data_IF_444473438214
#
_entry.id   IF_444473438214
#
_cell.length_a   1.000
_cell.length_b   1.000
_cell.length_c   1.000
_cell.angle_alpha   90.00
_cell.angle_beta   90.00
_cell.angle_gamma   90.00
#
_symmetry.space_group_name_H-M   'P 1'
#
loop_
_entity.id
_entity.type
_entity.pdbx_description
1 polymer ?
#
# COMPACT_ATOMS: atom_id res chain seq x y z
N UNK A 1 -27.82 -43.75 37.95
CA UNK A 1 -26.88 -43.79 37.78
C UNK A 1 -25.95 -43.97 36.16
N UNK A 2 -26.96 -44.26 35.46
CA UNK A 2 -26.84 -44.78 33.54
C UNK A 2 -26.76 -43.67 32.50
N UNK A 3 -27.35 -42.23 33.18
CA UNK A 3 -27.13 -41.63 32.21
C UNK A 3 -25.92 -40.77 31.88
N UNK A 4 -25.19 -40.52 32.72
CA UNK A 4 -23.50 -40.24 33.33
C UNK A 4 -23.11 -40.89 32.37
N UNK A 5 -22.44 -42.67 32.57
CA UNK A 5 -21.90 -43.09 31.72
C UNK A 5 -22.53 -43.52 30.28
N UNK A 6 -23.65 -43.11 29.68
CA UNK A 6 -23.94 -43.33 28.48
C UNK A 6 -23.50 -41.95 27.63
N UNK A 7 -23.85 -40.95 27.87
CA UNK A 7 -23.32 -39.64 27.41
C UNK A 7 -21.63 -39.50 27.87
N UNK A 8 -20.73 -40.33 28.71
CA UNK A 8 -19.58 -40.13 28.78
C UNK A 8 -19.22 -41.36 27.15
N UNK A 9 -19.78 -42.30 27.03
CA UNK A 9 -19.50 -43.33 26.30
C UNK A 9 -19.75 -42.85 24.64
N UNK A 10 -20.63 -42.22 24.34
CA UNK A 10 -21.31 -41.46 23.32
C UNK A 10 -20.18 -40.57 22.68
N UNK A 11 -19.62 -39.91 23.86
CA UNK A 11 -18.66 -38.61 23.45
C UNK A 11 -17.36 -39.07 23.52
N UNK A 12 -16.72 -40.34 23.88
CA UNK A 12 -15.74 -41.04 23.48
C UNK A 12 -16.08 -41.95 21.99
N UNK A 13 -17.30 -42.23 21.47
CA UNK A 13 -17.13 -42.85 20.59
C UNK A 13 -17.28 -41.40 19.43
N UNK A 14 -17.72 -40.02 19.51
CA UNK A 14 -17.35 -39.27 18.33
C UNK A 14 -16.33 -38.85 18.47
N UNK A 15 -15.24 -38.40 19.33
CA UNK A 15 -13.61 -38.55 19.80
C UNK A 15 -13.33 -39.38 18.93
N UNK A 16 -13.57 -40.74 19.17
CA UNK A 16 -12.96 -41.75 18.58
C UNK A 16 -13.02 -42.07 16.98
N UNK A 17 -14.39 -42.02 17.04
CA UNK A 17 -14.76 -41.77 15.20
C UNK A 17 -13.98 -40.61 14.45
N UNK A 18 -14.16 -39.29 15.09
CA UNK A 18 -12.77 -37.94 14.87
C UNK A 18 -11.48 -38.11 14.87
N UNK A 19 -11.14 -38.84 15.33
CA UNK A 19 -10.00 -39.07 15.67
C UNK A 19 -9.62 -40.56 14.20
N UNK A 20 -9.93 -41.29 14.21
CA UNK A 20 -9.74 -42.41 12.92
C UNK A 20 -10.03 -41.23 11.61
N UNK A 21 -11.28 -40.15 11.03
CA UNK A 21 -11.58 -39.77 10.07
C UNK A 21 -10.08 -38.92 10.11
N UNK A 22 -9.53 -37.83 11.00
CA UNK A 22 -8.33 -37.31 10.94
C UNK A 22 -6.99 -37.93 10.41
N UNK A 23 -6.68 -39.93 11.34
CA UNK A 23 -5.91 -40.15 10.23
C UNK A 23 -6.35 -40.81 8.83
N UNK A 24 -6.95 -41.06 8.80
CA UNK A 24 -7.67 -41.30 6.86
C UNK A 24 -7.36 -40.16 6.06
N UNK A 25 -7.95 -38.99 6.44
CA UNK A 25 -7.60 -37.44 6.03
C UNK A 25 -5.99 -37.50 6.02
N UNK A 26 -5.29 -37.78 6.98
CA UNK A 26 -3.54 -37.48 6.97
C UNK A 26 -3.14 -38.88 6.70
N UNK A 27 -3.80 -39.86 6.02
CA UNK A 27 -2.98 -41.12 4.86
C UNK A 27 -3.00 -40.84 3.65
N UNK A 28 -4.64 -39.79 3.50
CA UNK A 28 -4.96 -39.69 2.05
C UNK A 28 -4.19 -38.38 1.07
N UNK A 29 -3.09 -38.23 2.20
CA UNK A 29 -1.88 -37.39 1.15
C UNK A 29 -0.14 -38.30 1.12
N UNK A 30 -0.46 -39.34 0.47
CA UNK A 30 0.98 -39.60 -0.45
C UNK A 30 0.88 -39.03 -1.41
N UNK A 31 2.25 -38.10 -1.61
CA UNK A 31 2.87 -37.41 -2.42
C UNK A 31 2.54 -37.90 -4.11
N UNK A 32 1.27 -37.64 -4.49
CA UNK A 32 0.94 -37.58 -5.83
C UNK A 32 1.99 -37.87 -6.51
N UNK A 33 2.33 -38.80 -7.54
CA UNK A 33 3.51 -38.97 -8.22
C UNK A 33 3.62 -37.80 -9.25
N UNK A 34 3.98 -36.44 -8.88
CA UNK A 34 4.68 -35.33 -9.80
C UNK A 34 4.92 -35.60 -10.71
N UNK A 35 5.02 -35.52 -11.73
CA UNK A 35 6.16 -35.70 -13.25
C UNK A 35 7.09 -34.49 -12.53
N UNK A 36 7.11 -33.48 -12.43
CA UNK A 36 7.82 -32.30 -11.90
C UNK A 36 8.84 -32.69 -11.22
N UNK A 37 8.37 -32.96 -9.86
CA UNK A 37 9.25 -33.48 -8.50
C UNK A 37 10.25 -34.60 -8.67
N UNK A 38 9.52 -35.01 -9.41
CA UNK A 38 10.51 -36.74 -10.03
C UNK A 38 11.55 -36.03 -11.24
N UNK A 39 11.27 -35.12 -11.88
CA UNK A 39 12.60 -34.65 -12.77
C UNK A 39 13.43 -33.56 -12.04
N UNK A 40 13.12 -32.68 -10.84
CA UNK A 40 14.14 -32.20 -10.07
C UNK A 40 14.71 -32.79 -9.50
N UNK A 41 14.18 -34.16 -8.58
CA UNK A 41 15.10 -35.39 -8.12
C UNK A 41 16.12 -35.89 -8.93
N UNK A 42 15.95 -36.02 -10.10
CA UNK A 42 16.35 -36.61 -11.60
C UNK A 42 17.80 -35.60 -11.86
N UNK A 43 17.71 -34.27 -11.12
CA UNK A 43 18.78 -33.38 -11.86
C UNK A 43 20.10 -33.47 -10.71
N UNK A 44 19.87 -34.58 -9.68
CA UNK A 44 21.10 -34.92 -9.06
C UNK A 44 21.21 -36.62 -9.24
N UNK A 45 20.68 -37.33 -10.75
CA UNK A 45 21.14 -38.42 -10.92
C UNK A 45 22.61 -38.65 -11.61
N UNK A 46 23.52 -39.87 -11.26
CA UNK A 46 24.86 -39.88 -11.13
C UNK A 46 24.72 -39.75 -12.94
N UNK A 47 23.84 -40.14 -13.54
CA UNK A 47 23.47 -40.48 -14.75
C UNK A 47 23.03 -39.17 -15.89
N UNK A 48 24.66 -38.87 -16.28
CA UNK A 48 24.10 -37.24 -17.23
C UNK A 48 23.34 -37.34 -18.39
N UNK A 49 22.93 -38.55 -19.09
CA UNK A 49 21.54 -38.73 -19.63
C UNK A 49 20.59 -38.52 -19.60
N UNK A 50 20.06 -38.67 -17.59
CA UNK A 50 19.18 -38.76 -17.17
C UNK A 50 19.03 -37.29 -16.22
N UNK A 51 20.02 -36.66 -16.34
CA UNK A 51 19.88 -35.16 -16.03
C UNK A 51 19.67 -34.57 -17.23
N UNK A 52 20.33 -34.51 -18.07
CA UNK A 52 19.83 -33.63 -19.44
C UNK A 52 18.63 -34.31 -19.62
N UNK A 53 17.92 -35.11 -19.84
CA UNK A 53 16.46 -35.62 -20.07
C UNK A 53 15.40 -34.55 -18.81
N UNK A 54 15.84 -34.82 -17.54
CA UNK A 54 15.61 -33.72 -16.74
C UNK A 54 14.93 -32.28 -17.14
N UNK A 55 16.12 -32.18 -17.09
CA UNK A 55 16.35 -30.68 -17.35
C UNK A 55 15.80 -30.07 -19.11
N UNK A 56 15.33 -30.76 -19.77
CA UNK A 56 14.52 -30.60 -21.00
C UNK A 56 13.19 -30.33 -20.78
N UNK A 57 13.01 -31.66 -19.46
CA UNK A 57 11.36 -31.85 -19.09
C UNK A 57 10.81 -31.25 -18.65
N UNK A 58 12.19 -30.20 -17.43
CA UNK A 58 11.79 -28.87 -16.94
C UNK A 58 11.88 -27.44 -17.40
N UNK A 59 12.59 -27.21 -18.46
CA UNK A 59 12.46 -26.43 -19.90
C UNK A 59 11.08 -26.74 -20.72
N UNK A 60 10.67 -27.39 -20.61
CA UNK A 60 9.35 -27.61 -21.53
C UNK A 60 7.88 -27.33 -20.70
N UNK A 61 7.99 -27.91 -19.14
CA UNK A 61 7.24 -27.79 -18.25
C UNK A 61 6.90 -26.03 -18.34
N UNK A 62 7.74 -24.88 -18.70
CA UNK A 62 7.71 -23.68 -18.31
C UNK A 62 7.63 -23.11 -17.30
N UNK A 63 6.12 -22.23 -17.38
CA UNK A 63 5.85 -21.41 -16.09
C UNK A 63 5.46 -22.94 -14.97
N UNK A 64 4.74 -23.92 -15.38
CA UNK A 64 4.57 -25.07 -14.17
C UNK A 64 6.08 -25.78 -13.40
N UNK A 65 7.05 -25.43 -13.99
CA UNK A 65 8.00 -26.12 -13.33
C UNK A 65 8.75 -24.94 -12.12
N UNK A 66 8.29 -23.50 -12.56
CA UNK A 66 9.17 -22.28 -11.75
C UNK A 66 8.90 -22.39 -10.64
N UNK A 67 8.09 -22.28 -9.72
CA UNK A 67 7.74 -22.25 -7.99
C UNK A 67 8.73 -24.01 -7.89
N UNK A 68 8.49 -25.26 -8.33
CA UNK A 68 9.57 -26.36 -7.88
C UNK A 68 11.16 -25.93 -8.01
N UNK A 69 11.32 -25.58 -9.24
CA UNK A 69 12.81 -25.05 -9.50
C UNK A 69 13.19 -23.72 -8.59
N UNK A 70 12.40 -22.97 -8.42
CA UNK A 70 12.79 -21.89 -7.27
C UNK A 70 13.22 -22.75 -6.04
N UNK A 71 12.23 -23.39 -5.17
CA UNK A 71 12.42 -24.00 -3.93
C UNK A 71 13.84 -25.11 -4.47
N UNK A 72 13.90 -26.11 -5.66
CA UNK A 72 15.30 -26.67 -5.73
C UNK A 72 16.28 -25.91 -5.63
N UNK A 73 16.46 -24.50 -6.05
CA UNK A 73 17.45 -23.25 -6.01
C UNK A 73 18.09 -23.13 -4.98
N UNK A 74 17.25 -23.61 -3.96
CA UNK A 74 17.87 -23.78 -2.46
C UNK A 74 17.92 -25.51 -1.74
N UNK A 75 17.88 -26.11 -2.53
CA UNK A 75 18.25 -27.68 -1.78
C UNK A 75 19.58 -27.98 -1.61
N UNK A 76 19.81 -28.76 -0.66
CA UNK A 76 21.08 -29.02 -0.07
C UNK A 76 22.05 -29.45 -0.96
N UNK A 77 21.85 -30.79 -1.94
CA UNK A 77 22.25 -31.09 -2.82
C UNK A 77 22.14 -30.10 -3.87
N UNK A 78 24.26 -30.15 -3.86
CA UNK A 78 24.64 -29.11 -4.97
C UNK A 78 24.79 -28.87 -6.37
N UNK A 79 23.84 -30.64 -6.66
CA UNK A 79 24.14 -30.61 -8.36
C UNK A 79 22.44 -30.11 -8.59
N UNK A 80 21.76 -29.90 -7.79
CA UNK A 80 20.17 -29.98 -7.87
C UNK A 80 20.44 -28.51 -7.94
N UNK A 81 20.63 -27.85 -6.79
CA UNK A 81 20.76 -26.52 -6.47
C UNK A 81 21.75 -25.49 -7.43
N UNK A 82 22.63 -25.93 -8.28
CA UNK A 82 22.92 -25.10 -9.24
C UNK A 82 22.34 -25.39 -10.05
N UNK A 83 21.93 -26.89 -10.83
CA UNK A 83 21.10 -27.21 -11.92
C UNK A 83 19.68 -26.09 -12.11
N UNK A 84 19.20 -26.36 -11.05
CA UNK A 84 17.82 -25.12 -10.79
C UNK A 84 17.85 -23.68 -10.76
N UNK A 85 19.00 -23.36 -10.34
CA UNK A 85 19.44 -22.20 -10.84
C UNK A 85 19.98 -21.67 -12.15
N UNK A 86 20.50 -22.63 -12.79
CA UNK A 86 20.76 -22.06 -14.16
C UNK A 86 19.18 -22.44 -15.27
N UNK A 87 18.91 -23.36 -15.05
CA UNK A 87 17.53 -23.66 -15.52
C UNK A 87 16.34 -22.48 -15.20
N UNK A 88 16.41 -22.04 -14.10
CA UNK A 88 15.69 -20.68 -14.17
C UNK A 88 15.63 -19.35 -14.92
N UNK A 89 17.02 -19.05 -15.38
CA UNK A 89 17.77 -18.36 -16.06
C UNK A 89 17.48 -18.10 -17.47
N UNK A 90 17.33 -20.20 -17.96
CA UNK A 90 16.82 -20.32 -19.12
C UNK A 90 15.22 -20.90 -19.48
N UNK A 91 15.02 -20.66 -18.43
CA UNK A 91 13.06 -20.73 -18.21
C UNK A 91 11.92 -19.48 -19.26
N UNK A 92 11.48 -20.38 -19.99
CA UNK A 92 10.69 -18.88 -20.66
C UNK A 92 9.18 -18.81 -20.06
N UNK A 93 8.85 -17.74 -19.73
CA UNK A 93 7.56 -17.18 -18.77
C UNK A 93 6.52 -17.04 -20.12
N UNK A 94 5.62 -17.86 -19.75
CA UNK A 94 4.71 -16.94 -20.43
C UNK A 94 3.81 -16.18 -19.99
N UNK A 95 4.28 -15.29 -20.50
CA UNK A 95 3.54 -13.65 -19.61
C UNK A 95 2.14 -13.84 -19.84
N UNK A 96 1.38 -13.76 -20.89
CA UNK A 96 0.19 -13.52 -21.84
C UNK A 96 -0.20 -15.05 -21.62
N UNK A 97 -1.72 -14.81 -21.06
CA UNK A 97 -2.88 -15.96 -20.83
C UNK A 97 -4.24 -15.86 -22.33
N UNK A 98 -4.24 -17.25 -22.52
CA UNK A 98 -5.19 -16.98 -23.59
C UNK A 98 -6.95 -15.99 -23.38
N UNK A 99 -7.03 -16.01 -22.07
CA UNK A 99 -8.31 -15.26 -21.85
C UNK A 99 -7.84 -14.06 -21.33
N UNK A 100 -6.82 -13.62 -21.25
CA UNK A 100 -6.07 -12.22 -21.10
C UNK A 100 -6.98 -11.22 -21.70
N UNK A 101 -7.67 -10.10 -21.29
CA UNK A 101 -7.95 -8.90 -21.80
C UNK A 101 -6.74 -8.60 -22.90
N UNK A 102 -7.74 -7.68 -24.40
CA UNK A 102 -6.56 -7.13 -25.07
C UNK A 102 -5.54 -6.12 -24.60
N UNK A 103 -5.79 -5.21 -23.22
CA UNK A 103 -5.58 -4.15 -22.84
C UNK A 103 -4.33 -4.93 -21.87
N UNK A 104 -4.51 -5.79 -21.24
CA UNK A 104 -3.36 -6.70 -20.72
C UNK A 104 -2.61 -7.38 -21.43
N UNK A 105 -3.09 -8.07 -22.30
CA UNK A 105 -1.82 -8.87 -23.91
C UNK A 105 -1.02 -7.83 -24.16
N UNK A 106 -1.47 -6.35 -24.31
CA UNK A 106 -0.66 -5.54 -24.93
C UNK A 106 0.25 -4.76 -24.03
N UNK A 107 0.17 -5.35 -22.64
CA UNK A 107 1.13 -4.19 -21.70
C UNK A 107 1.91 -5.96 -21.50
N UNK A 108 1.76 -7.16 -21.72
CA UNK A 108 2.36 -8.34 -20.57
C UNK A 108 3.35 -8.84 -22.59
N UNK A 109 2.93 -9.04 -23.26
CA UNK A 109 3.41 -9.63 -24.91
C UNK A 109 5.09 -8.89 -24.94
N UNK A 110 5.14 -7.56 -24.89
CA UNK A 110 6.92 -7.24 -24.65
C UNK A 110 7.57 -7.37 -23.42
N UNK A 111 6.75 -7.20 -22.38
CA UNK A 111 6.71 -7.32 -20.95
C UNK A 111 8.39 -7.80 -20.73
N UNK A 112 8.74 -9.54 -21.05
CA UNK A 112 9.54 -10.20 -20.86
C UNK A 112 11.14 -10.14 -21.54
N UNK A 113 10.97 -9.28 -22.45
CA UNK A 113 11.81 -8.30 -23.20
C UNK A 113 12.17 -7.23 -23.20
N UNK A 114 11.73 -6.56 -21.95
CA UNK A 114 11.74 -5.23 -21.80
C UNK A 114 12.62 -4.82 -20.93
N UNK A 115 13.57 -3.86 -20.68
CA UNK A 115 14.59 -3.32 -19.77
C UNK A 115 13.91 -3.19 -18.61
N UNK A 116 14.26 -3.42 -17.17
CA UNK A 116 13.97 -3.48 -15.53
C UNK A 116 13.02 -2.31 -15.44
N UNK A 117 13.47 -0.91 -15.73
CA UNK A 117 12.70 0.43 -15.77
C UNK A 117 11.36 0.66 -16.58
N UNK A 118 11.46 -0.28 -17.72
CA UNK A 118 10.19 -0.14 -18.54
C UNK A 118 9.31 -1.65 -17.78
N UNK A 119 9.32 -2.52 -17.19
CA UNK A 119 8.70 -3.51 -16.50
C UNK A 119 8.30 -2.81 -15.48
N UNK A 120 8.84 -2.22 -14.53
CA UNK A 120 8.21 -1.09 -13.39
C UNK A 120 6.90 -0.20 -13.95
N UNK A 121 7.09 0.68 -15.34
CA UNK A 121 6.02 1.11 -15.59
C UNK A 121 4.84 0.50 -15.95
N UNK A 122 5.39 -1.25 -16.51
CA UNK A 122 4.24 -1.88 -16.68
C UNK A 122 3.01 -1.95 -15.50
N UNK A 123 4.03 -2.20 -14.50
CA UNK A 123 3.56 -2.81 -13.41
C UNK A 123 2.04 -1.45 -13.21
N UNK A 124 3.13 -0.48 -13.06
CA UNK A 124 1.80 0.86 -13.13
C UNK A 124 0.73 0.65 -13.63
N UNK A 125 1.03 0.46 -15.18
CA UNK A 125 -0.29 0.50 -16.14
C UNK A 125 -1.09 -0.69 -15.77
N UNK A 126 -0.50 -1.68 -15.72
CA UNK A 126 -1.32 -3.06 -15.09
C UNK A 126 -2.70 -2.54 -13.98
N UNK A 127 -1.62 -1.88 -12.63
CA UNK A 127 -2.34 -1.58 -11.54
C UNK A 127 -3.79 -0.06 -11.97
N UNK A 128 -3.39 0.36 -12.84
CA UNK A 128 -4.52 1.52 -13.33
C UNK A 128 -5.58 1.15 -14.26
N UNK A 129 -5.62 -0.10 -14.61
CA UNK A 129 -6.05 -0.63 -15.59
C UNK A 129 -8.09 -0.46 -14.83
N UNK A 130 -9.05 -0.05 -15.53
CA UNK A 130 -10.34 -0.46 -14.90
C UNK A 130 -10.90 -1.84 -14.83
N UNK A 131 -11.86 -1.92 -13.78
CA UNK A 131 -12.71 -3.00 -13.58
C UNK A 131 -11.47 -3.98 -13.13
N UNK A 132 -10.43 -4.06 -12.51
CA UNK A 132 -9.67 -5.11 -11.73
C UNK A 132 -9.21 -5.99 -12.94
N UNK A 133 -9.39 -5.67 -14.05
CA UNK A 133 -8.58 -6.44 -15.16
C UNK A 133 -7.33 -6.20 -14.93
N UNK A 134 -6.24 -5.70 -14.18
CA UNK A 134 -4.71 -5.82 -14.02
C UNK A 134 -4.74 -6.59 -13.07
N UNK A 135 -5.24 -7.66 -11.96
CA UNK A 135 -4.94 -8.12 -11.35
C UNK A 135 -4.40 -8.85 -11.00
N UNK A 136 -5.06 -10.52 -12.05
CA UNK A 136 -4.07 -11.86 -12.21
C UNK A 136 -2.78 -11.49 -13.18
N UNK A 137 -2.66 -10.58 -13.84
CA UNK A 137 -1.80 -9.92 -14.41
C UNK A 137 -0.58 -9.72 -13.67
N UNK A 138 -1.05 -8.94 -12.55
CA UNK A 138 0.13 -8.36 -11.71
C UNK A 138 0.35 -9.88 -10.51
N UNK A 139 -0.57 -10.49 -10.43
CA UNK A 139 -0.42 -11.64 -9.29
C UNK A 139 0.74 -12.45 -10.32
N UNK A 140 0.28 -12.66 -11.36
CA UNK A 140 1.52 -13.60 -12.47
C UNK A 140 3.15 -13.14 -12.57
N UNK A 141 2.96 -11.52 -12.51
CA UNK A 141 4.50 -11.05 -12.22
C UNK A 141 4.90 -11.15 -10.90
N UNK A 142 4.28 -10.74 -10.10
CA UNK A 142 4.71 -11.46 -8.35
C UNK A 142 5.13 -13.20 -7.71
N UNK A 143 4.35 -13.63 -8.62
CA UNK A 143 5.08 -15.02 -8.91
C UNK A 143 6.18 -15.36 -9.73
N UNK A 144 6.02 -14.97 -10.71
CA UNK A 144 7.49 -15.11 -11.74
C UNK A 144 8.00 -14.38 -12.32
N UNK A 145 8.42 -13.26 -11.63
CA UNK A 145 9.46 -12.01 -12.38
C UNK A 145 10.22 -12.66 -11.38
N UNK A 146 11.49 -12.59 -12.72
CA UNK A 146 13.11 -13.29 -12.03
C UNK A 146 13.33 -12.06 -10.85
N UNK A 147 13.31 -10.91 -10.97
CA UNK A 147 13.43 -9.29 -10.15
C UNK A 147 12.87 -10.20 -8.72
N UNK A 148 13.48 -10.08 -8.08
CA UNK A 148 12.86 -9.79 -6.87
C UNK A 148 12.29 -8.85 -5.99
N UNK A 149 13.49 -7.42 -6.75
CA UNK A 149 12.51 -6.35 -6.77
C UNK A 149 11.07 -5.73 -7.21
N UNK A 150 11.21 -6.16 -8.80
CA UNK A 150 10.11 -5.68 -9.29
C UNK A 150 8.92 -7.20 -8.62
N UNK A 151 9.05 -8.04 -8.23
CA UNK A 151 8.47 -9.07 -7.99
C UNK A 151 7.77 -8.32 -6.57
N UNK A 152 8.34 -7.61 -5.15
CA UNK A 152 7.97 -7.62 -4.18
C UNK A 152 6.99 -5.98 -4.84
N UNK A 153 7.78 -5.02 -6.10
CA UNK A 153 7.06 -4.03 -6.16
C UNK A 153 5.60 -4.41 -7.34
N UNK A 154 5.65 -5.57 -7.50
CA UNK A 154 4.26 -5.61 -7.99
C UNK A 154 3.39 -6.12 -7.30
N UNK A 155 3.67 -6.98 -5.72
CA UNK A 155 3.02 -7.02 -5.09
C UNK A 155 2.43 -6.23 -4.23
N UNK A 156 2.88 -5.07 -3.96
CA UNK A 156 2.65 -4.17 -3.22
C UNK A 156 1.14 -3.28 -4.33
N UNK A 157 1.88 -2.88 -5.52
CA UNK A 157 1.00 -2.76 -6.58
C UNK A 157 -0.50 -3.19 -6.32
N UNK A 158 0.24 -4.57 -6.62
CA UNK A 158 -1.36 -5.67 -6.27
C UNK A 158 -2.44 -5.49 -5.24
N UNK A 159 -1.66 -5.15 -4.01
CA UNK A 159 -2.35 -4.90 -2.77
C UNK A 159 -3.05 -3.10 -2.25
N UNK A 160 -2.65 -2.38 -3.13
CA UNK A 160 -3.02 -1.13 -3.17
C UNK A 160 -4.42 -1.02 -4.16
N UNK A 161 -4.59 -1.83 -5.08
CA UNK A 161 -5.64 -2.04 -5.79
C UNK A 161 -6.77 -3.15 -5.28
N UNK A 162 -6.95 -4.13 -4.65
CA UNK A 162 -7.36 -5.12 -4.20
C UNK A 162 -8.27 -4.44 -2.84
N UNK A 163 -9.43 -5.07 -2.92
CA UNK A 163 -10.38 -4.33 -1.79
C UNK A 163 -9.94 -4.25 -0.20
N UNK A 164 -10.03 -3.49 0.67
CA UNK A 164 -9.45 -2.52 1.69
C UNK A 164 -10.32 -3.19 2.84
N UNK A 165 -11.39 -4.18 2.68
CA UNK A 165 -12.17 -4.32 3.43
C UNK A 165 -12.50 -6.28 3.96
N UNK A 166 -12.62 -6.53 5.10
CA UNK A 166 -13.00 -8.18 5.34
C UNK A 166 -14.39 -8.19 4.10
N UNK A 167 -14.31 -9.40 3.42
CA UNK A 167 -15.33 -9.53 2.87
C UNK A 167 -16.77 -9.85 4.09
N UNK A 168 -18.23 -9.19 3.67
CA UNK A 168 -18.92 -9.23 4.33
C UNK A 168 -19.76 -10.56 3.86
N UNK A 169 -20.45 -11.91 4.56
CA UNK A 169 -21.05 -12.62 3.55
C UNK A 169 -22.51 -11.86 3.25
N UNK A 170 -22.92 -12.21 1.96
CA UNK A 170 -24.05 -11.85 1.69
C UNK A 170 -24.08 -10.60 1.23
N UNK A 171 -22.99 -9.50 1.24
CA UNK A 171 -22.90 -8.25 0.29
C UNK A 171 -23.78 -8.26 -0.64
N UNK A 172 -24.55 -7.51 -1.16
CA UNK A 172 -24.99 -7.25 -2.63
C UNK A 172 -23.79 -7.09 -3.89
N UNK A 173 -22.94 -5.76 -3.54
CA UNK A 173 -21.92 -5.25 -4.15
C UNK A 173 -20.42 -6.28 -4.57
N UNK A 174 -20.40 -7.90 -3.58
CA UNK A 174 -19.31 -8.31 -3.18
C UNK A 174 -20.04 -9.82 -3.28
N UNK A 175 -20.19 -10.05 -4.98
CA UNK A 175 -20.60 -11.29 -4.79
C UNK A 175 -19.68 -12.50 -4.64
N UNK A 176 -19.95 -13.77 -3.78
CA UNK A 176 -19.24 -14.68 -3.39
C UNK A 176 -18.34 -15.12 -4.77
N UNK A 177 -18.31 -14.97 -5.49
CA UNK A 177 -17.48 -15.08 -6.73
C UNK A 177 -16.74 -14.49 -7.62
N UNK A 178 -16.22 -13.58 -6.88
CA UNK A 178 -15.17 -12.02 -7.68
C UNK A 178 -14.55 -12.87 -9.10
N UNK A 179 -15.14 -12.79 -10.27
CA UNK A 179 -13.51 -13.64 -11.08
C UNK A 179 -12.56 -13.14 -11.09
N UNK A 180 -12.49 -12.10 -11.09
CA UNK A 180 -10.82 -11.57 -11.24
C UNK A 180 -10.24 -11.93 -9.72
N UNK A 181 -10.50 -11.86 -8.17
CA UNK A 181 -9.88 -12.53 -7.64
C UNK A 181 -9.48 -14.10 -6.98
N UNK A 182 -10.51 -15.02 -7.95
CA UNK A 182 -10.48 -16.18 -8.29
C UNK A 182 -9.52 -16.47 -9.60
N UNK A 183 -9.23 -15.37 -10.20
CA UNK A 183 -7.89 -15.27 -11.36
C UNK A 183 -6.59 -15.01 -10.46
N UNK A 184 -6.58 -14.06 -10.10
CA UNK A 184 -5.25 -13.50 -8.72
C UNK A 184 -4.99 -14.79 -7.96
N UNK A 185 -5.72 -15.50 -7.26
CA UNK A 185 -5.54 -16.47 -6.29
C UNK A 185 -4.75 -17.74 -7.47
N UNK A 186 -5.63 -18.07 -8.47
CA UNK A 186 -5.03 -18.97 -9.26
C UNK A 186 -3.28 -18.64 -10.03
N UNK A 187 -3.63 -17.47 -10.18
CA UNK A 187 -2.49 -17.05 -10.47
C UNK A 187 -0.87 -17.41 -9.47
N UNK A 188 -1.67 -17.03 -8.22
CA UNK A 188 -0.50 -16.83 -6.87
C UNK A 188 -0.34 -18.33 -6.37
N UNK A 189 -1.01 -19.05 -6.61
CA UNK A 189 -0.73 -20.65 -6.29
C UNK A 189 -0.27 -20.40 -4.80
N UNK A 190 0.02 -21.84 -4.33
CA UNK A 190 0.84 -21.67 -2.87
C UNK A 190 2.44 -21.52 -3.41
N UNK A 191 2.71 -20.46 -4.05
CA UNK A 191 3.96 -19.71 -4.38
C UNK A 191 4.53 -19.74 -2.87
N UNK A 192 6.07 -20.03 -2.35
CA UNK A 192 6.81 -19.74 -1.49
C UNK A 192 7.41 -18.46 -1.68
N UNK A 193 7.67 -17.70 -2.84
CA UNK A 193 7.79 -16.43 -2.88
C UNK A 193 7.68 -15.04 -1.66
N UNK A 194 8.79 -14.53 -1.03
CA UNK A 194 7.69 -13.70 -0.09
C UNK A 194 6.92 -12.64 -0.90
N UNK A 195 7.06 -12.00 -1.84
CA UNK A 195 6.09 -10.95 -2.27
C UNK A 195 4.45 -11.66 -2.66
N UNK A 196 4.64 -13.21 -3.33
CA UNK A 196 3.38 -13.69 -3.34
C UNK A 196 2.69 -14.15 -1.92
N UNK A 197 3.18 -14.37 -0.65
CA UNK A 197 3.11 -15.09 0.78
C UNK A 197 2.54 -13.34 1.34
N UNK A 198 3.02 -12.11 0.79
CA UNK A 198 2.33 -11.06 1.41
C UNK A 198 0.56 -11.00 0.40
N UNK A 199 0.43 -11.20 -0.76
CA UNK A 199 -0.37 -11.39 -1.02
C UNK A 199 -1.81 -12.37 -0.81
N UNK A 200 -0.79 -13.49 -0.39
CA UNK A 200 -1.82 -14.53 -0.40
C UNK A 200 -2.37 -14.25 1.31
N UNK A 201 -1.61 -14.04 2.24
CA UNK A 201 -1.91 -13.89 3.62
C UNK A 201 -2.76 -12.35 3.51
N UNK A 202 -3.06 -11.08 3.14
CA UNK A 202 -3.84 -10.71 2.48
C UNK A 202 -5.36 -10.97 2.00
N UNK A 203 -5.45 -11.95 1.38
CA UNK A 203 -6.79 -12.63 0.03
C UNK A 203 -7.18 -13.22 1.68
N UNK A 204 -6.04 -13.98 2.42
CA UNK A 204 -6.98 -15.45 3.29
C UNK A 204 -7.39 -14.43 4.43
N UNK A 205 -6.58 -13.02 5.13
CA UNK A 205 -7.56 -12.08 5.87
C UNK A 205 -8.99 -11.77 5.30
N UNK A 206 -9.03 -11.71 4.01
CA UNK A 206 -10.36 -11.16 3.52
C UNK A 206 -11.11 -11.81 3.71
N UNK A 207 -11.06 -13.60 3.99
CA UNK A 207 -11.66 -14.59 3.74
C UNK A 207 -12.30 -14.91 5.33
N UNK A 208 -11.42 -14.42 6.26
CA UNK A 208 -11.11 -14.86 7.41
C UNK A 208 -10.18 -14.10 8.39
N UNK A 209 -10.54 -13.17 9.09
CA UNK A 209 -9.91 -11.99 9.41
C UNK A 209 -9.28 -12.29 10.64
N UNK A 210 -10.07 -13.27 11.35
CA UNK A 210 -8.95 -13.98 13.09
C UNK A 210 -8.29 -14.55 12.23
N UNK A 211 -8.26 -15.49 11.08
CA UNK A 211 -6.59 -16.17 11.34
C UNK A 211 -5.80 -15.48 10.39
N UNK A 212 -6.27 -14.80 9.54
CA UNK A 212 -5.50 -13.92 8.54
C UNK A 212 -4.85 -13.16 8.65
N UNK A 213 -5.02 -12.10 9.86
CA UNK A 213 -4.67 -10.82 10.27
C UNK A 213 -3.25 -11.19 10.88
N UNK A 214 -3.40 -12.11 12.18
CA UNK A 214 -1.73 -12.52 12.61
C UNK A 214 -0.87 -12.84 11.66
N UNK A 215 -1.58 -13.92 10.26
CA UNK A 215 -0.75 -14.19 9.08
C UNK A 215 0.35 -13.17 8.86
N UNK A 216 -1.02 -12.39 8.11
CA UNK A 216 -0.49 -10.98 7.60
C UNK A 216 0.95 -10.28 8.57
N UNK A 217 0.27 -10.19 9.65
CA UNK A 217 1.39 -9.37 10.90
C UNK A 217 2.45 -9.83 10.81
N UNK A 218 2.52 -11.54 11.22
CA UNK A 218 4.10 -11.88 11.03
C UNK A 218 5.07 -12.03 9.57
N UNK A 219 4.12 -12.21 8.63
CA UNK A 219 4.77 -11.74 7.19
C UNK A 219 5.52 -10.91 6.81
N UNK A 220 4.99 -9.66 7.55
CA UNK A 220 5.34 -8.14 7.91
C UNK A 220 6.37 -8.04 8.44
N UNK A 221 6.20 -8.55 9.56
CA UNK A 221 7.22 -8.41 10.89
C UNK A 221 8.49 -8.82 9.89
N UNK A 222 8.43 -10.22 9.88
CA UNK A 222 9.57 -10.98 9.40
C UNK A 222 10.42 -9.72 8.07
N UNK A 223 9.65 -9.57 7.01
CA UNK A 223 9.99 -8.22 6.08
C UNK A 223 10.94 -6.94 6.95
N UNK A 224 10.19 -6.05 7.68
CA UNK A 224 10.80 -5.43 8.72
C UNK A 224 11.97 -6.21 9.28
N UNK A 225 12.25 -6.87 10.19
CA UNK A 225 13.16 -7.83 10.79
C UNK A 225 14.54 -8.29 9.89
N UNK A 226 14.35 -8.04 8.85
CA UNK A 226 15.36 -8.69 7.57
C UNK A 226 15.79 -7.39 7.40
N UNK A 227 15.24 -6.30 7.40
CA UNK A 227 15.81 -5.20 6.83
C UNK A 227 17.08 -4.88 7.16
N UNK A 228 18.31 -4.59 6.69
CA UNK A 228 19.83 -3.52 6.70
C UNK A 228 19.80 -2.65 8.05
N UNK A 229 20.38 -2.30 8.81
CA UNK A 229 20.39 -1.20 9.75
C UNK A 229 21.27 -0.23 8.79
N UNK A 230 21.62 -0.23 7.55
CA UNK A 230 22.31 0.98 6.98
C UNK A 230 20.66 1.58 6.16
N UNK A 231 20.64 2.76 6.31
CA UNK A 231 19.54 3.32 5.71
C UNK A 231 19.44 3.42 4.10
N UNK A 232 20.70 3.49 3.72
CA UNK A 232 21.04 4.26 1.97
C UNK A 232 21.29 3.35 0.92
N UNK A 233 21.50 1.54 1.18
CA UNK A 233 22.04 0.67 0.55
C UNK A 233 20.17 0.19 0.26
N UNK A 234 19.04 0.33 0.85
CA UNK A 234 17.81 -0.56 0.41
C UNK A 234 16.52 0.18 0.28
N UNK A 235 16.51 1.42 -0.20
CA UNK A 235 15.62 2.12 0.10
C UNK A 235 14.31 1.88 -0.52
N UNK A 236 14.31 0.97 -1.75
CA UNK A 236 13.17 0.27 -1.81
C UNK A 236 12.75 -0.56 -0.92
N UNK A 237 13.42 -1.21 -0.41
CA UNK A 237 12.89 -2.65 0.50
C UNK A 237 12.17 -1.74 1.71
N UNK A 238 12.67 -0.71 2.31
CA UNK A 238 12.04 0.41 3.31
C UNK A 238 11.04 0.45 2.89
N UNK A 239 10.95 1.32 1.58
CA UNK A 239 9.62 1.75 1.13
C UNK A 239 8.56 0.49 0.81
N UNK A 240 8.96 -0.86 0.68
CA UNK A 240 8.12 -1.48 0.65
C UNK A 240 7.61 -2.26 1.99
N UNK A 241 8.23 -2.45 2.86
CA UNK A 241 8.34 -2.29 4.26
C UNK A 241 6.94 -0.95 4.89
N UNK A 242 7.51 -0.05 4.40
CA UNK A 242 6.21 0.96 4.82
C UNK A 242 5.41 0.68 4.14
N UNK A 243 5.14 0.31 3.03
CA UNK A 243 3.19 0.32 2.46
C UNK A 243 3.30 -0.77 3.17
N UNK A 244 3.72 -2.18 3.64
CA UNK A 244 3.09 -3.13 4.27
C UNK A 244 2.95 -2.98 5.33
N UNK A 245 3.12 -2.47 6.43
CA UNK A 245 3.06 -1.95 7.68
C UNK A 245 1.91 -0.68 7.74
N UNK A 246 1.37 0.32 7.07
CA UNK A 246 0.46 0.91 6.13
C UNK A 246 -0.80 -0.52 6.55
N UNK A 247 -0.62 -1.12 5.32
CA UNK A 247 -1.39 -2.40 4.81
C UNK A 247 -1.90 -3.20 6.52
N UNK A 248 -1.00 -3.08 7.67
CA UNK A 248 -0.93 -3.86 8.76
C UNK A 248 -2.14 -2.87 9.56
N UNK A 249 -2.24 -1.65 9.99
CA UNK A 249 -3.14 -0.58 10.37
C UNK A 249 -4.12 -0.70 9.70
N UNK A 250 -4.34 -0.27 8.40
CA UNK A 250 -5.44 -0.23 7.74
C UNK A 250 -6.14 -1.93 7.66
N UNK A 251 -5.69 -2.77 7.85
CA UNK A 251 -6.66 -4.37 7.97
C UNK A 251 -7.10 -4.20 9.53
N UNK A 252 -6.22 -4.05 10.67
CA UNK A 252 -6.65 -4.00 12.02
C UNK A 252 -7.94 -2.84 12.05
N UNK A 253 -7.83 -1.61 11.24
CA UNK A 253 -8.62 -0.51 11.70
C UNK A 253 -9.95 -1.47 10.40
N UNK A 254 -10.10 -1.68 9.35
CA UNK A 254 -10.83 -2.58 8.81
C UNK A 254 -11.89 -3.78 9.83
N UNK A 255 -10.92 -4.59 10.61
CA UNK A 255 -11.50 -5.20 11.01
C UNK A 255 -11.85 -5.23 12.74
N UNK A 256 -11.93 -4.01 13.21
CA UNK A 256 -12.44 -2.89 14.12
C UNK A 256 -13.87 -3.51 15.10
N UNK A 257 -14.97 -3.64 14.32
CA UNK A 257 -16.20 -4.73 14.21
C UNK A 257 -15.89 -5.91 14.78
N UNK A 258 -15.14 -7.06 14.26
CA UNK A 258 -14.87 -8.18 14.67
C UNK A 258 -14.17 -8.21 16.02
N UNK A 259 -12.84 -7.38 16.13
CA UNK A 259 -11.42 -6.66 17.31
C UNK A 259 -12.26 -6.28 18.17
N UNK A 260 -12.68 -5.04 17.65
CA UNK A 260 -12.72 -4.01 18.63
C UNK A 260 -12.04 -3.37 18.54
N UNK A 261 -12.00 -1.55 18.68
CA UNK A 261 -11.07 -0.93 18.77
C UNK A 261 -9.69 -0.91 18.56
N UNK A 262 -9.34 -0.60 17.21
CA UNK A 262 -7.89 -0.80 16.65
C UNK A 262 -6.84 -0.40 17.27
N UNK A 263 -6.11 -0.65 17.89
CA UNK A 263 -4.60 0.10 18.53
C UNK A 263 -3.38 -0.26 17.53
N UNK A 264 -2.96 0.78 17.50
CA UNK A 264 -1.81 1.31 16.32
C UNK A 264 -0.24 1.57 16.85
N UNK A 265 -0.64 1.62 18.43
CA UNK A 265 0.30 2.04 19.22
C UNK A 265 1.87 1.51 19.10
N UNK A 266 1.91 0.08 18.82
CA UNK A 266 2.88 -0.65 18.69
C UNK A 266 3.85 -0.28 17.63
N UNK A 267 3.12 0.26 16.21
CA UNK A 267 3.63 0.80 15.27
C UNK A 267 3.95 1.98 14.22
N UNK A 268 3.72 3.00 15.62
CA UNK A 268 3.66 4.32 15.46
C UNK A 268 5.21 4.40 15.41
N UNK A 269 6.42 3.67 16.47
CA UNK A 269 7.47 4.05 16.39
C UNK A 269 8.41 3.31 15.00
N UNK A 270 8.14 2.21 14.79
CA UNK A 270 8.51 1.41 13.34
C UNK A 270 8.04 2.17 12.21
N UNK A 271 7.19 2.87 11.92
CA UNK A 271 6.55 3.81 10.79
C UNK A 271 6.94 4.93 10.61
N UNK A 272 7.19 5.66 11.86
CA UNK A 272 7.80 6.77 11.75
C UNK A 272 9.80 6.48 11.16
N UNK A 273 10.06 5.30 11.94
CA UNK A 273 11.48 5.01 11.55
C UNK A 273 11.55 4.52 9.79
N UNK A 274 10.10 4.16 9.60
CA UNK A 274 10.65 3.93 8.13
C UNK A 274 10.44 4.89 6.97
N UNK A 275 9.75 6.09 7.31
CA UNK A 275 9.45 7.08 6.80
C UNK A 275 11.16 7.76 6.30
N UNK A 276 10.90 8.41 5.31
CA UNK A 276 12.34 9.08 4.18
C UNK A 276 11.94 10.45 5.38
N UNK A 277 13.58 11.17 5.47
CA UNK A 277 12.97 12.25 5.92
C UNK A 277 13.40 13.23 4.91
N UNK A 278 12.48 13.15 3.60
CA UNK A 278 12.56 14.08 2.53
C UNK A 278 11.08 14.58 3.27
N UNK A 279 10.84 15.68 2.59
CA UNK A 279 9.21 16.61 2.12
C UNK A 279 8.10 15.85 1.50
N UNK A 280 8.36 15.22 0.76
CA UNK A 280 7.50 14.26 0.17
C UNK A 280 6.98 12.87 0.90
N UNK A 281 7.94 12.44 1.26
CA UNK A 281 7.69 10.90 2.29
C UNK A 281 6.97 11.40 3.55
N UNK A 282 7.28 12.78 4.01
CA UNK A 282 6.31 13.18 5.20
C UNK A 282 5.35 13.42 5.34
N UNK A 283 5.47 14.35 3.99
CA UNK A 283 3.56 14.53 3.40
C UNK A 283 2.52 13.58 3.35
N UNK A 284 3.35 12.50 2.46
CA UNK A 284 2.40 11.26 2.49
C UNK A 284 2.31 10.83 3.38
N UNK A 285 3.20 10.17 4.44
CA UNK A 285 2.90 9.50 5.71
C UNK A 285 1.67 10.15 6.66
N UNK A 286 1.88 11.98 6.80
CA UNK A 286 0.37 12.99 7.59
C UNK A 286 -0.23 12.41 6.61
N UNK A 287 -0.10 12.65 5.34
CA UNK A 287 -1.70 12.82 4.87
C UNK A 287 -2.47 11.15 4.59
N UNK A 288 -1.61 9.99 4.72
CA UNK A 288 -2.51 8.95 5.46
C UNK A 288 -2.97 8.35 6.25
N UNK A 289 -1.84 9.15 7.66
CA UNK A 289 -2.79 9.11 9.44
C UNK A 289 -3.76 9.87 9.05
N UNK A 290 -4.11 11.10 8.35
CA UNK A 290 -5.54 12.13 7.93
C UNK A 290 -6.30 11.02 7.47
N UNK A 291 -6.06 10.53 6.63
CA UNK A 291 -7.42 9.89 5.47
C UNK A 291 -7.72 8.60 6.72
N UNK A 292 -6.83 8.08 7.33
CA UNK A 292 -7.32 7.14 8.68
C UNK A 292 -7.99 7.75 9.89
N UNK A 293 -8.38 9.04 9.58
CA UNK A 293 -8.71 10.28 11.12
C UNK A 293 -7.76 9.66 12.48
N UNK A 294 -6.50 9.20 12.16
CA UNK A 294 -5.79 9.42 13.43
C UNK A 294 -5.05 10.68 13.47
N UNK A 295 -5.36 11.87 14.02
CA UNK A 295 -5.11 12.92 14.05
C UNK A 295 -3.98 12.98 15.72
N UNK A 296 -4.27 12.25 16.22
CA UNK A 296 -3.47 11.84 17.38
C UNK A 296 -2.16 11.33 17.32
N UNK A 297 -1.83 10.36 16.69
CA UNK A 297 -0.63 10.11 15.48
C UNK A 297 0.22 11.21 15.04
N UNK A 298 -0.71 12.21 14.20
CA UNK A 298 0.26 13.43 13.39
C UNK A 298 0.92 13.77 14.61
N UNK A 299 0.18 14.20 15.65
CA UNK A 299 0.42 15.54 17.08
C UNK A 299 2.00 14.54 17.32
N UNK A 300 1.52 12.93 17.85
CA UNK A 300 2.70 12.50 18.11
C UNK A 300 3.96 12.49 17.19
N UNK A 301 3.71 12.29 16.24
CA UNK A 301 4.51 12.26 15.43
C UNK A 301 5.55 13.35 15.43
N UNK A 302 5.00 14.90 15.00
CA UNK A 302 5.87 15.82 15.43
C UNK A 302 6.58 15.93 16.35
N UNK A 303 6.55 15.20 17.43
CA UNK A 303 7.26 15.50 18.69
C UNK A 303 8.54 14.47 18.14
N UNK A 304 8.12 13.24 17.49
CA UNK A 304 8.88 12.20 17.59
C UNK A 304 10.09 12.49 16.47
N UNK A 305 10.17 13.02 16.25
CA UNK A 305 11.01 13.50 14.72
C UNK A 305 11.59 15.19 14.77
N UNK A 306 10.99 16.11 15.94
CA UNK A 306 11.44 16.68 16.67
C UNK A 306 13.19 16.86 16.65
N UNK A 307 13.80 17.50 15.30
CA UNK A 307 15.62 16.98 15.69
C UNK A 307 16.23 18.49 15.63
N UNK A 308 15.18 19.71 16.19
CA UNK A 308 15.74 21.07 16.51
C UNK A 308 16.11 21.73 14.86
N UNK A 309 15.27 21.17 13.47
CA UNK A 309 15.54 22.13 12.05
C UNK A 309 14.28 22.74 12.30
N UNK A 310 14.13 23.60 11.34
CA UNK A 310 13.17 24.64 11.30
C UNK A 310 11.76 23.72 10.60
N UNK A 311 10.92 23.66 11.33
CA UNK A 311 9.66 22.90 11.01
C UNK A 311 9.23 23.67 9.75
N UNK A 312 9.33 22.43 8.40
CA UNK A 312 8.86 22.85 6.73
C UNK A 312 7.21 23.28 7.75
N UNK A 313 6.89 24.70 6.68
CA UNK A 313 5.55 25.16 7.27
C UNK A 313 4.11 24.21 6.58
N UNK A 314 4.53 23.51 5.64
CA UNK A 314 3.39 22.42 5.14
C UNK A 314 2.77 21.12 5.90
N UNK A 315 4.58 21.34 6.76
CA UNK A 315 4.15 19.95 7.78
C UNK A 315 3.45 20.56 9.14
N UNK A 316 3.83 21.88 9.33
CA UNK A 316 3.40 22.92 10.59
C UNK A 316 1.55 22.51 10.45
N UNK A 317 1.13 23.35 9.33
CA UNK A 317 -0.07 23.50 8.72
C UNK A 317 -1.00 21.78 8.71
N UNK A 318 -0.25 20.60 8.62
CA UNK A 318 -0.86 19.34 8.54
C UNK A 318 -1.37 19.16 10.25
N UNK A 319 -0.13 19.50 11.04
CA UNK A 319 -0.40 19.34 12.50
C UNK A 319 -1.46 20.13 13.45
N UNK A 320 -1.24 21.51 12.88
CA UNK A 320 -2.62 22.53 13.68
C UNK A 320 -4.22 21.85 13.29
N UNK A 321 -3.96 21.28 11.98
CA UNK A 321 -5.55 20.85 11.28
C UNK A 321 -5.57 20.04 12.37
N UNK A 322 -4.67 18.63 12.31
CA UNK A 322 -4.78 17.37 13.23
C UNK A 322 -5.36 17.89 14.88
N UNK A 323 -4.90 18.86 15.11
CA UNK A 323 -5.24 19.85 16.85
C UNK A 323 -6.36 20.43 16.61
N UNK A 324 -6.26 21.05 15.72
CA UNK A 324 -8.34 21.10 15.30
C UNK A 324 -9.45 19.82 15.18
N UNK A 325 -8.93 19.35 14.86
CA UNK A 325 -9.90 17.96 14.60
C UNK A 325 -9.62 17.35 16.25
N UNK A 326 -8.83 17.54 17.08
CA UNK A 326 -8.71 16.75 18.37
C UNK A 326 -9.70 18.13 19.33
N UNK A 327 -9.51 19.24 19.09
CA UNK A 327 -10.60 20.11 19.67
C UNK A 327 -9.33 21.41 20.36
N UNK A 328 -8.46 20.59 20.20
CA UNK A 328 -6.85 21.86 20.44
C UNK A 328 -7.17 23.39 20.03
N UNK A 329 -7.96 23.90 19.74
CA UNK A 329 -7.74 25.12 19.17
C UNK A 329 -6.35 25.97 19.55
N UNK A 330 -6.12 26.26 20.80
CA UNK A 330 -4.99 27.11 21.30
C UNK A 330 -3.65 26.61 20.53
N UNK A 331 -3.31 25.34 20.98
CA UNK A 331 -2.44 24.67 20.25
C UNK A 331 -2.49 25.12 18.42
N UNK A 332 -3.33 25.01 17.87
CA UNK A 332 -3.25 24.67 16.20
C UNK A 332 -3.18 26.29 16.06
N UNK A 333 -4.15 27.52 16.77
CA UNK A 333 -3.71 28.61 16.39
C UNK A 333 -2.19 28.81 16.89
N UNK A 334 -1.24 28.32 17.93
CA UNK A 334 0.10 28.90 17.94
C UNK A 334 1.10 27.87 16.88
N UNK A 335 0.26 26.55 16.39
CA UNK A 335 1.06 26.12 15.49
C UNK A 335 1.27 26.95 14.09
N UNK A 336 -0.12 27.24 13.62
CA UNK A 336 -0.35 27.77 11.91
C UNK A 336 0.26 29.36 12.40
N UNK A 337 0.32 30.08 13.78
CA UNK A 337 1.13 31.22 13.63
C UNK A 337 2.75 31.03 13.18
N UNK A 338 3.32 29.79 13.71
CA UNK A 338 4.81 29.54 13.32
C UNK A 338 4.96 28.98 12.05
N UNK A 339 3.43 28.24 11.27
CA UNK A 339 3.99 28.01 10.12
C UNK A 339 3.75 28.98 9.30
N UNK A 340 2.92 30.19 9.24
CA UNK A 340 3.13 31.75 8.77
C UNK A 340 3.97 32.51 8.92
N UNK A 341 4.78 32.37 9.91
CA UNK A 341 6.39 33.26 10.39
C UNK A 341 7.54 32.02 8.97
N UNK A 342 7.69 30.91 9.16
CA UNK A 342 8.27 29.77 7.99
C UNK A 342 8.05 30.47 6.93
N UNK A 343 6.30 30.97 6.42
CA UNK A 343 6.34 31.26 4.99
C UNK A 343 6.62 32.58 5.03
N UNK A 344 7.21 33.34 6.11
CA UNK A 344 7.63 34.65 6.03
C UNK A 344 8.69 35.31 4.87
N UNK A 345 9.17 34.76 3.62
CA UNK A 345 10.27 34.95 3.23
C UNK A 345 9.88 35.31 1.62
N UNK A 346 8.76 34.45 1.37
CA UNK A 346 8.24 34.49 0.01
C UNK A 346 7.11 34.56 -0.06
N UNK A 347 6.42 35.53 -1.00
CA UNK A 347 4.85 36.19 -1.30
C UNK A 347 4.46 34.59 -2.30
N UNK A 348 4.98 34.44 -3.15
CA UNK A 348 4.84 33.05 -4.35
C UNK A 348 4.69 31.91 -3.53
N UNK A 349 5.42 31.72 -2.42
CA UNK A 349 5.62 30.47 -2.14
C UNK A 349 4.47 30.00 -0.89
N UNK A 350 4.30 31.44 -0.56
CA UNK A 350 3.22 31.27 0.85
C UNK A 350 1.68 31.26 -0.20
N UNK A 351 1.10 31.95 -1.30
CA UNK A 351 0.44 31.67 -1.82
C UNK A 351 -0.29 30.13 -2.58
N UNK A 352 1.52 29.90 -3.29
CA UNK A 352 1.35 28.38 -3.24
C UNK A 352 0.97 27.48 -2.51
N UNK A 353 1.23 27.42 -0.99
CA UNK A 353 1.10 26.90 0.14
C UNK A 353 -0.98 27.42 0.65
N UNK A 354 -1.09 28.32 0.44
CA UNK A 354 -2.48 28.71 0.75
C UNK A 354 -3.34 27.86 -0.07
N UNK A 355 -3.17 27.84 -1.52
CA UNK A 355 -4.28 27.43 -2.44
C UNK A 355 -3.82 25.81 -2.44
N UNK A 356 -3.05 25.40 -2.18
CA UNK A 356 -2.88 23.95 -1.54
C UNK A 356 -4.05 23.41 -0.44
N UNK A 357 -3.32 24.10 0.49
CA UNK A 357 -4.72 24.13 1.63
C UNK A 357 -5.63 23.86 1.60
N UNK A 358 -6.36 25.18 0.59
CA UNK A 358 -7.35 25.30 0.27
C UNK A 358 -8.07 23.86 -0.63
N UNK A 359 -6.95 23.63 -1.42
CA UNK A 359 -7.85 22.44 -2.35
C UNK A 359 -7.75 21.44 -1.51
N UNK A 360 -6.66 21.17 -0.67
CA UNK A 360 -7.04 19.86 0.37
C UNK A 360 -8.10 20.22 1.79
N UNK A 361 -9.22 21.03 1.08
CA UNK A 361 -9.78 21.11 2.36
C UNK A 361 -10.05 22.01 3.81
N UNK A 362 -8.75 22.24 3.68
CA UNK A 362 -8.38 23.28 5.05
C UNK A 362 -8.47 24.33 4.69
N UNK A 363 -9.58 25.13 4.16
CA UNK A 363 -9.79 26.96 4.60
C UNK A 363 -9.54 27.22 5.14
N UNK A 364 -9.58 27.13 6.72
CA UNK A 364 -9.57 27.83 7.70
C UNK A 364 -7.93 28.19 7.69
N UNK A 365 -7.35 27.24 7.60
CA UNK A 365 -5.72 27.19 7.70
C UNK A 365 -5.27 28.25 6.46
N UNK A 366 -5.52 27.90 5.13
CA UNK A 366 -5.67 28.36 3.79
C UNK A 366 -5.97 30.18 4.27
N UNK A 367 -7.40 30.38 4.55
CA UNK A 367 -7.98 32.03 4.63
C UNK A 367 -6.56 32.38 5.36
N UNK A 368 -5.80 31.81 7.03
CA UNK A 368 -5.04 32.83 7.94
C UNK A 368 -3.96 32.82 6.73
N UNK A 369 -3.55 32.03 6.58
CA UNK A 369 -2.18 31.97 5.31
C UNK A 369 -2.21 33.42 4.16
N UNK A 370 -3.22 33.52 3.63
CA UNK A 370 -3.78 34.47 2.77
C UNK A 370 -4.08 36.15 3.24
N UNK A 371 -4.76 35.90 4.31
CA UNK A 371 -4.84 37.03 5.30
C UNK A 371 -3.41 37.76 5.50
N UNK A 372 -2.73 36.97 6.21
CA UNK A 372 -1.36 37.36 6.69
C UNK A 372 -0.40 37.82 5.25
N UNK A 373 -0.37 37.32 4.17
CA UNK A 373 -0.14 37.73 3.11
C UNK A 373 -0.46 39.19 2.23
N UNK A 374 -2.17 39.28 2.40
CA UNK A 374 -2.58 40.35 2.14
C UNK A 374 -2.58 41.62 2.98
N UNK A 375 -2.55 41.23 4.21
CA UNK A 375 -2.13 42.46 4.64
C UNK A 375 -0.47 43.07 4.68
N UNK A 376 0.42 42.12 4.67
CA UNK A 376 1.80 42.62 4.16
C UNK A 376 2.32 43.03 2.89
N UNK A 377 1.00 42.58 1.64
CA UNK A 377 1.21 42.94 0.49
C UNK A 377 0.86 44.56 0.39
N UNK A 378 1.82 45.60 -0.37
CA UNK A 378 0.91 47.08 -0.37
C UNK A 378 0.55 47.11 -1.22
N UNK A 379 -0.58 47.62 -0.52
CA UNK A 379 -1.75 47.81 -1.53
C UNK A 379 -1.97 48.53 -3.11
N UNK A 380 -2.65 48.05 -3.66
CA UNK A 380 -2.79 47.98 -5.13
C UNK A 380 -1.75 47.46 -5.90
N UNK A 381 -1.27 46.85 -5.30
CA UNK A 381 -0.22 45.63 -6.26
C UNK A 381 -0.96 44.42 -6.55
N UNK A 382 -0.34 44.02 -7.59
CA UNK A 382 -0.74 42.43 -7.51
C UNK A 382 -0.95 41.40 -7.05
N UNK A 383 -0.01 41.50 -6.09
CA UNK A 383 -0.12 40.86 -4.99
C UNK A 383 -1.23 41.25 -3.38
N UNK A 384 -1.70 42.26 -3.82
CA UNK A 384 -2.74 42.77 -2.78
C UNK A 384 -4.07 42.34 -3.48
N UNK A 385 -4.04 42.44 -4.63
CA UNK A 385 -5.22 42.07 -5.94
C UNK A 385 -5.40 40.68 -5.69
N UNK A 386 -4.69 40.01 -5.93
CA UNK A 386 -4.86 38.39 -6.03
C UNK A 386 -5.00 37.83 -4.56
N UNK A 387 -4.31 38.09 -3.63
CA UNK A 387 -4.74 37.71 -2.27
C UNK A 387 -6.26 38.22 -1.73
N UNK A 388 -6.50 39.30 -2.04
CA UNK A 388 -7.78 39.96 -1.74
C UNK A 388 -8.93 39.19 -2.86
N UNK A 389 -8.73 39.08 -3.57
CA UNK A 389 -9.86 38.00 -4.87
C UNK A 389 -9.48 36.87 -4.13
N UNK A 390 -9.18 36.18 -3.92
CA UNK A 390 -8.56 34.67 -2.84
C UNK A 390 -9.67 34.80 -1.60
N UNK A 391 -9.41 35.87 -1.02
CA UNK A 391 -10.59 35.37 0.50
C UNK A 391 -11.71 35.79 0.31
N UNK A 392 -11.85 36.96 -1.19
CA UNK A 392 -13.58 37.38 -1.35
C UNK A 392 -13.60 35.64 -1.96
N UNK A 393 -13.49 35.35 -2.50
CA UNK A 393 -14.14 33.68 -3.06
C UNK A 393 -14.06 32.65 -2.00
N UNK A 394 -13.08 32.57 -1.15
CA UNK A 394 -12.85 31.55 0.03
C UNK A 394 -13.89 32.07 1.32
N UNK A 395 -14.50 33.36 1.36
CA UNK A 395 -14.89 33.41 2.48
C UNK A 395 -16.75 33.36 1.67
N UNK A 396 -16.73 33.45 0.27
CA UNK A 396 -18.10 33.19 -0.06
C UNK A 396 -18.45 31.49 0.14
N UNK A 397 -17.51 30.52 -0.26
CA UNK A 397 -17.47 29.65 -0.05
C UNK A 397 -17.37 28.69 1.32
N UNK A 398 -16.62 29.80 2.21
CA UNK A 398 -17.44 29.28 3.95
C UNK A 398 -18.49 29.80 4.41
N UNK A 399 -19.29 30.34 3.26
CA UNK A 399 -20.85 31.21 3.62
C UNK A 399 -20.32 32.28 4.53
N UNK A 400 -19.04 33.15 4.59
CA UNK A 400 -19.02 34.49 5.39
C UNK A 400 -18.97 34.77 4.61
N UNK A 401 -20.65 35.68 4.12
CA UNK A 401 -20.66 36.48 2.75
C UNK A 401 -20.46 37.83 3.05
N UNK A 402 -20.45 38.66 4.76
CA UNK A 402 -20.35 39.80 5.18
C UNK A 402 -19.07 40.00 4.94
N UNK A 403 -18.15 39.20 5.11
CA UNK A 403 -16.43 39.16 5.55
C UNK A 403 -15.64 39.58 4.13
N UNK A 404 -16.39 38.63 2.87
CA UNK A 404 -16.55 38.86 1.53
C UNK A 404 -17.05 40.20 1.35
N UNK A 405 -17.98 40.88 1.38
CA UNK A 405 -18.46 41.81 1.09
C UNK A 405 -18.19 43.24 1.40
N UNK A 406 -17.70 43.02 2.54
CA UNK A 406 -16.89 44.10 3.52
C UNK A 406 -15.43 44.25 2.26
N UNK A 407 -14.46 43.31 2.62
CA UNK A 407 -13.16 42.78 1.95
C UNK A 407 -13.29 43.70 0.22
N UNK A 408 -14.20 43.21 -0.15
CA UNK A 408 -14.49 43.97 -1.60
C UNK A 408 -15.03 44.76 -2.19
N UNK A 409 -15.76 45.69 -0.89
CA UNK A 409 -15.98 46.98 -0.74
C UNK A 409 -14.47 48.18 -0.54
N UNK A 410 -13.63 47.20 0.00
CA UNK A 410 -12.30 47.82 0.58
C UNK A 410 -11.64 47.90 -0.49
N UNK A 411 -11.29 47.18 -1.26
CA UNK A 411 -10.57 47.13 -2.17
C UNK A 411 -10.96 48.07 -3.25
N UNK A 412 -12.03 47.80 -3.80
CA UNK A 412 -12.86 48.72 -4.69
C UNK A 412 -12.49 50.20 -4.31
N UNK A 413 -12.84 50.78 -3.66
CA UNK A 413 -12.42 52.49 -2.71
C UNK A 413 -10.81 52.55 -2.95
N UNK A 414 -10.22 51.72 -3.07
CA UNK A 414 -8.51 51.87 -2.82
C UNK A 414 -8.14 51.66 -4.17
N UNK A 415 -8.81 51.23 -4.99
CA UNK A 415 -8.04 51.16 -6.22
C UNK A 415 -8.20 52.61 -7.13
N UNK A 416 -7.01 52.85 -7.41
CA UNK A 416 -6.86 54.30 -7.85
C UNK A 416 -7.39 54.57 -9.59
N UNK A 417 -7.41 53.28 -10.14
CA UNK A 417 -8.39 53.20 -11.73
C UNK A 417 -9.10 52.68 -11.85
N UNK A 418 -10.67 52.34 -11.87
CA UNK A 418 -11.95 51.55 -11.91
C UNK A 418 -11.86 50.72 -13.65
N UNK A 419 -10.00 50.28 -14.01
CA UNK A 419 -10.28 49.80 -15.11
C UNK A 419 -9.82 48.37 -14.67
N UNK A 420 -8.24 48.42 -13.56
CA UNK A 420 -7.91 47.02 -13.39
C UNK A 420 -8.62 46.90 -12.46
N UNK A 421 -9.59 47.33 -11.00
CA UNK A 421 -10.37 45.83 -10.43
C UNK A 421 -11.63 45.20 -11.03
N UNK A 422 -11.73 45.62 -12.54
CA UNK A 422 -13.20 45.63 -12.76
C UNK A 422 -13.01 44.18 -13.85
N UNK A 423 -11.33 43.93 -14.68
CA UNK A 423 -11.59 43.17 -15.51
C UNK A 423 -10.72 41.90 -15.14
N UNK A 424 -10.59 41.68 -13.76
CA UNK A 424 -9.98 40.69 -12.33
C UNK A 424 -10.81 40.26 -12.16
N UNK A 425 -12.07 40.66 -12.02
CA UNK A 425 -13.57 40.16 -11.41
C UNK A 425 -14.06 39.51 -12.38
#
# INVERSE_FOLDING_TARGET
MDSVVRRAAERLLVAFVLLTAHVEIARAQEPADDPIERWIARLGSDSPAERSAAQRKLLQAGNEAYDPLLAASRADDVEIRLAARSLLDHLRISWVRPNDPPEVAAILEPYGDRPLADRAVDLQRLARLPDALGWPALARIVRFEPSDVLARRAAIRLLEVLPERPRVPDEPDEPEANPHLIATERELRVSPRPAARWVIAWLDWRRDPVAGLPEFEEVVRREFESLPSDKGSEAERRRNALALMRRVAEMRIASQEIFGPASLDDLAAPLTALVDDDEPSVKEHLDWLAHLGRHADIVAWSRLTDDGAPPRPEILFRIAEAQWQLGADSAAEGTISTAIEACSKGFEEGETIAHALHAFGYSRSACRLIESLHQRAVPGTDEHWRTGIDLVQWHREGLRYAAAYALLSSMIERAESRSDGWIAI
#
